data_IF_348828914621
#
_entry.id   IF_348828914621
#
_cell.length_a   1.000
_cell.length_b   1.000
_cell.length_c   1.000
_cell.angle_alpha   90.00
_cell.angle_beta   90.00
_cell.angle_gamma   90.00
#
_symmetry.space_group_name_H-M   'P 1'
#
loop_
_entity.id
_entity.type
_entity.pdbx_description
1 polymer ?
#
# COMPACT_ATOMS: atom_id res chain seq x y z
N UNK A 1 28.21 24.70 -18.92
CA UNK A 1 26.57 24.87 -18.70
C UNK A 1 26.25 23.58 -18.62
N UNK A 2 25.78 23.60 -17.20
CA UNK A 2 25.73 22.22 -16.10
C UNK A 2 23.66 21.97 -17.28
N UNK A 3 23.40 21.37 -18.26
CA UNK A 3 22.12 20.85 -18.48
C UNK A 3 21.62 20.91 -17.64
N UNK A 4 20.84 21.63 -16.66
CA UNK A 4 19.21 21.26 -16.54
C UNK A 4 19.08 20.19 -16.33
N UNK A 5 18.84 19.01 -15.24
CA UNK A 5 17.80 17.80 -15.89
C UNK A 5 16.42 18.19 -16.95
N UNK A 6 16.20 17.54 -17.50
CA UNK A 6 14.49 17.86 -18.13
C UNK A 6 13.70 17.64 -17.31
N UNK A 7 12.58 18.88 -16.96
CA UNK A 7 11.58 18.75 -16.35
C UNK A 7 11.05 17.47 -16.16
N UNK A 8 11.02 16.79 -15.27
CA UNK A 8 9.84 15.55 -15.57
C UNK A 8 8.61 15.72 -15.70
N UNK A 9 7.46 14.99 -16.23
CA UNK A 9 6.04 15.19 -16.09
C UNK A 9 5.96 13.57 -16.03
N UNK A 10 5.37 13.70 -14.53
CA UNK A 10 4.68 12.52 -14.10
C UNK A 10 3.16 12.80 -13.78
N UNK A 11 2.57 11.71 -14.13
CA UNK A 11 0.87 11.42 -13.79
C UNK A 11 0.67 10.51 -12.51
N UNK A 12 0.09 10.69 -11.66
CA UNK A 12 -0.39 9.65 -11.23
C UNK A 12 -2.01 9.80 -11.49
N UNK A 13 -2.16 8.05 -11.84
CA UNK A 13 -3.57 7.96 -11.78
C UNK A 13 -4.05 6.95 -10.15
N UNK A 14 -5.51 7.13 -10.10
CA UNK A 14 -6.01 6.56 -8.85
C UNK A 14 -7.69 6.10 -9.38
N UNK A 15 -8.13 5.45 -9.30
CA UNK A 15 -9.26 4.66 -9.53
C UNK A 15 -10.39 5.32 -8.03
N UNK A 16 -11.20 5.83 -8.58
CA UNK A 16 -12.42 6.72 -8.02
C UNK A 16 -13.26 5.27 -6.89
N UNK A 17 -12.83 5.52 -5.61
CA UNK A 17 -13.78 4.14 -5.17
C UNK A 17 -13.80 2.84 -5.58
N UNK A 18 -12.29 2.65 -5.86
CA UNK A 18 -12.31 1.52 -6.61
C UNK A 18 -13.01 -0.14 -6.51
N UNK A 19 -13.01 -0.63 -5.27
CA UNK A 19 -13.93 -1.47 -5.10
C UNK A 19 -15.16 -1.94 -5.35
N UNK A 20 -15.46 -0.54 -4.35
CA UNK A 20 -16.73 -0.10 -4.63
C UNK A 20 -17.90 0.11 -6.03
N UNK A 21 -16.87 1.00 -6.90
CA UNK A 21 -17.36 1.13 -8.63
C UNK A 21 -17.12 -0.16 -8.88
N UNK A 22 -16.09 -1.17 -8.88
CA UNK A 22 -16.23 -2.31 -9.53
C UNK A 22 -17.44 -3.43 -9.31
N UNK A 23 -18.30 -3.08 -8.20
CA UNK A 23 -19.01 -3.60 -7.48
C UNK A 23 -20.30 -3.29 -8.37
N UNK A 24 -20.44 -1.98 -8.67
CA UNK A 24 -21.84 -1.32 -8.72
C UNK A 24 -21.44 -1.17 -10.20
N UNK A 25 -20.31 -1.28 -10.64
CA UNK A 25 -20.57 -1.83 -12.57
C UNK A 25 -20.97 -3.13 -12.64
N UNK A 26 -20.60 -4.26 -12.00
CA UNK A 26 -20.89 -5.52 -12.31
C UNK A 26 -22.12 -5.79 -11.53
N UNK A 27 -22.45 -5.34 -10.97
CA UNK A 27 -24.22 -5.28 -10.60
C UNK A 27 -25.21 -3.68 -10.84
N UNK A 28 -25.58 -4.05 -12.06
CA UNK A 28 -26.32 -2.51 -11.64
C UNK A 28 -27.16 -2.21 -11.09
N UNK A 29 -27.93 -3.14 -9.75
CA UNK A 29 -28.47 -2.80 -8.65
C UNK A 29 -27.80 -2.11 -7.72
N UNK A 30 -26.70 -1.86 -7.81
CA UNK A 30 -26.06 -1.34 -6.53
C UNK A 30 -26.32 0.20 -6.79
N UNK A 31 -26.51 0.65 -8.49
CA UNK A 31 -25.77 1.70 -8.68
C UNK A 31 -26.85 3.03 -8.18
N UNK A 32 -26.00 3.78 -7.72
CA UNK A 32 -26.63 4.89 -7.01
C UNK A 32 -26.73 4.93 -5.61
N UNK A 33 -26.34 3.38 -5.15
CA UNK A 33 -26.73 3.23 -3.04
C UNK A 33 -25.29 3.18 -2.55
N UNK A 34 -25.67 3.60 -1.37
CA UNK A 34 -24.42 3.48 -0.46
C UNK A 34 -23.87 1.95 -0.51
N UNK A 35 -22.78 1.53 -0.97
CA UNK A 35 -21.78 0.56 -1.12
C UNK A 35 -20.64 0.56 -0.28
N UNK A 36 -20.34 -0.15 0.44
CA UNK A 36 -19.19 -0.67 1.08
C UNK A 36 -18.97 -2.21 1.18
N UNK A 37 -17.82 -2.11 0.62
CA UNK A 37 -16.68 -3.42 0.40
C UNK A 37 -15.84 -3.07 1.64
N UNK A 38 -15.85 -4.47 2.03
CA UNK A 38 -15.15 -4.41 3.53
C UNK A 38 -15.61 -6.01 4.52
N UNK A 39 -14.80 -5.50 6.04
CA UNK A 39 -15.66 -7.04 6.72
C UNK A 39 -16.81 -6.29 7.27
N UNK A 40 -17.33 -7.26 7.84
CA UNK A 40 -18.85 -7.38 8.35
C UNK A 40 -18.93 -6.47 9.46
N UNK A 41 -19.87 -5.62 9.34
CA UNK A 41 -20.02 -4.56 10.36
C UNK A 41 -20.33 -5.05 11.94
N UNK A 42 -20.76 -6.75 11.94
CA UNK A 42 -21.16 -7.39 13.41
C UNK A 42 -19.39 -7.79 14.47
N UNK A 43 -18.40 -7.84 13.27
CA UNK A 43 -17.27 -7.98 13.89
C UNK A 43 -16.32 -6.95 13.75
N UNK A 44 -14.98 -7.51 13.59
CA UNK A 44 -14.00 -6.90 14.21
C UNK A 44 -14.01 -5.64 12.40
N UNK A 45 -14.50 -5.78 11.56
CA UNK A 45 -14.13 -5.43 10.31
C UNK A 45 -13.97 -4.34 10.06
N UNK A 46 -13.41 -3.94 8.42
CA UNK A 46 -13.30 -2.71 8.30
C UNK A 46 -13.36 -2.02 7.38
N UNK A 47 -13.82 -1.11 6.87
CA UNK A 47 -14.08 -0.45 5.25
C UNK A 47 -12.41 -0.11 4.58
N UNK A 48 -12.88 -1.19 3.53
CA UNK A 48 -11.55 -1.70 2.89
C UNK A 48 -11.98 -0.04 1.49
N UNK A 49 -13.10 -0.38 1.07
CA UNK A 49 -13.77 1.11 0.06
C UNK A 49 -14.87 1.21 0.65
N UNK A 50 -15.57 2.36 0.39
CA UNK A 50 -16.48 2.53 0.13
C UNK A 50 -16.98 3.93 -1.25
N UNK A 51 -18.23 3.71 -1.71
CA UNK A 51 -19.09 4.68 -2.95
C UNK A 51 -19.15 5.61 -2.81
N UNK A 52 -19.16 6.91 -3.37
CA UNK A 52 -19.40 8.50 -2.74
C UNK A 52 -20.10 8.19 -2.13
N UNK A 53 -21.88 7.92 -2.62
CA UNK A 53 -22.89 7.69 -1.39
C UNK A 53 -22.38 7.77 -0.34
N UNK A 54 -21.95 6.39 0.07
CA UNK A 54 -21.78 6.08 1.39
C UNK A 54 -20.59 6.96 2.11
N UNK A 55 -19.70 7.51 1.25
CA UNK A 55 -18.90 8.37 1.71
C UNK A 55 -19.56 10.18 2.08
N UNK A 56 -20.47 10.36 1.52
CA UNK A 56 -21.60 11.51 1.51
C UNK A 56 -22.14 11.39 2.97
N UNK A 57 -21.91 10.27 3.52
CA UNK A 57 -22.58 10.04 5.16
C UNK A 57 -21.06 10.17 5.85
N UNK A 58 -19.95 10.59 5.58
CA UNK A 58 -18.91 10.39 6.42
C UNK A 58 -18.34 9.11 6.50
N UNK A 59 -18.57 8.32 6.05
CA UNK A 59 -18.06 6.94 5.49
C UNK A 59 -16.21 6.90 4.83
N UNK A 60 -15.70 6.22 5.32
CA UNK A 60 -14.27 6.20 5.44
C UNK A 60 -13.12 5.24 5.07
N UNK A 61 -12.37 4.82 3.78
CA UNK A 61 -11.39 3.77 3.84
C UNK A 61 -10.90 3.49 5.68
N UNK A 62 -10.35 2.51 6.41
CA UNK A 62 -9.83 1.57 7.20
C UNK A 62 -10.89 2.16 8.47
N UNK A 63 -12.11 2.59 8.19
CA UNK A 63 -13.05 3.16 9.56
C UNK A 63 -13.51 1.83 9.64
N UNK A 64 -13.81 1.27 11.26
CA UNK A 64 -14.72 0.20 11.43
C UNK A 64 -15.42 0.38 11.10
N UNK A 65 -16.16 -1.38 10.67
CA UNK A 65 -17.47 -1.55 9.77
C UNK A 65 -18.65 -0.93 10.85
N UNK A 66 -18.40 -1.60 11.89
CA UNK A 66 -19.84 -0.83 12.81
C UNK A 66 -20.10 0.59 12.86
N UNK A 67 -19.01 1.50 13.10
CA UNK A 67 -19.18 3.00 13.01
C UNK A 67 -19.48 3.35 11.62
N UNK A 68 -18.89 2.62 10.25
CA UNK A 68 -19.58 2.93 8.74
C UNK A 68 -20.82 2.68 8.84
N UNK A 69 -21.35 1.32 10.07
CA UNK A 69 -22.99 1.07 9.67
C UNK A 69 -23.60 2.37 10.41
N UNK A 70 -22.92 2.76 11.35
CA UNK A 70 -23.81 4.03 12.31
C UNK A 70 -23.97 4.86 11.45
N UNK A 71 -23.03 5.13 10.57
CA UNK A 71 -22.89 6.70 9.74
C UNK A 71 -23.88 6.59 8.53
N UNK A 72 -24.14 5.20 8.17
CA UNK A 72 -24.50 4.66 6.80
C UNK A 72 -25.21 3.52 7.28
N UNK A 73 -26.56 3.60 8.23
CA UNK A 73 -27.46 2.50 8.28
C UNK A 73 -27.98 1.61 6.92
N UNK A 74 -28.29 2.53 6.12
CA UNK A 74 -28.89 2.05 4.50
C UNK A 74 -27.92 1.88 4.04
N UNK A 75 -26.31 1.60 3.73
CA UNK A 75 -25.54 1.51 3.61
C UNK A 75 -25.30 -0.42 3.45
N UNK A 76 -24.91 -0.97 2.26
CA UNK A 76 -25.10 -2.40 1.53
C UNK A 76 -23.34 -3.03 2.04
N UNK A 77 -23.20 -3.68 2.68
CA UNK A 77 -21.92 -4.47 2.87
C UNK A 77 -21.70 -5.79 1.90
N UNK A 78 -21.03 -5.39 0.97
CA UNK A 78 -20.14 -6.37 0.33
C UNK A 78 -19.10 -6.95 0.76
N UNK A 79 -18.74 -8.54 0.64
CA UNK A 79 -17.59 -8.91 0.81
C UNK A 79 -16.19 -8.71 -0.25
N UNK A 80 -15.37 -8.58 -0.43
CA UNK A 80 -14.14 -8.31 -1.51
C UNK A 80 -14.02 -8.98 -2.08
N UNK A 81 -13.99 -8.99 -3.55
CA UNK A 81 -13.66 -10.26 -4.76
C UNK A 81 -12.91 -9.56 -5.33
N UNK A 82 -11.74 -10.51 -4.54
CA UNK A 82 -10.13 -9.87 -4.65
C UNK A 82 -10.10 -10.40 -6.54
N UNK A 83 -10.37 -11.38 -6.89
CA UNK A 83 -9.85 -11.39 -8.23
C UNK A 83 -10.31 -10.98 -9.20
N UNK A 84 -11.61 -10.41 -9.00
CA UNK A 84 -12.56 -9.67 -9.95
C UNK A 84 -11.75 -7.70 -9.63
N UNK A 85 -11.26 -7.76 -8.96
CA UNK A 85 -10.09 -6.27 -8.65
C UNK A 85 -8.62 -6.85 -9.23
N UNK A 86 -8.24 -7.67 -8.87
CA UNK A 86 -6.72 -8.07 -9.78
C UNK A 86 -7.24 -7.95 -11.56
N UNK A 87 -8.23 -8.92 -11.61
CA UNK A 87 -8.71 -8.65 -13.13
C UNK A 87 -8.50 -7.36 -13.67
N UNK A 88 -9.08 -6.25 -13.42
CA UNK A 88 -9.34 -4.62 -13.34
C UNK A 88 -8.58 -4.05 -13.46
N UNK A 89 -7.11 -4.71 -12.04
CA UNK A 89 -6.23 -4.39 -12.26
C UNK A 89 -4.97 -4.07 -13.34
N UNK A 90 -5.60 -5.72 -14.15
CA UNK A 90 -4.05 -5.93 -14.73
C UNK A 90 -4.71 -4.72 -16.33
N UNK A 91 -5.95 -5.14 -16.39
CA UNK A 91 -6.38 -3.80 -17.36
C UNK A 91 -6.37 -2.88 -17.37
N UNK A 92 -6.27 -2.18 -16.65
CA UNK A 92 -5.91 -0.97 -16.10
C UNK A 92 -4.62 -0.25 -16.54
N UNK A 93 -3.56 -1.57 -15.46
CA UNK A 93 -2.39 -1.57 -16.30
C UNK A 93 -2.03 -1.56 -17.62
N UNK A 94 -2.59 -2.46 -18.42
CA UNK A 94 -2.76 -2.70 -19.80
C UNK A 94 -2.76 -1.32 -20.64
N UNK A 95 -3.65 -0.02 -20.04
CA UNK A 95 -4.01 1.03 -20.49
C UNK A 95 -2.80 1.82 -20.36
N UNK A 96 -2.11 1.74 -19.00
CA UNK A 96 -1.26 2.95 -18.86
C UNK A 96 0.09 2.56 -19.62
N UNK A 97 0.04 1.20 -20.14
CA UNK A 97 1.45 0.85 -20.90
C UNK A 97 1.36 1.14 -22.60
N UNK A 98 0.25 1.63 -22.78
CA UNK A 98 0.12 2.03 -24.29
C UNK A 98 0.64 3.07 -24.09
N UNK A 99 1.09 4.34 -23.50
CA UNK A 99 1.35 5.24 -23.03
C UNK A 99 2.96 5.57 -22.95
N UNK A 100 3.67 4.84 -21.56
CA UNK A 100 4.57 4.58 -20.94
C UNK A 100 5.43 3.32 -20.59
N UNK A 101 6.52 2.76 -20.90
CA UNK A 101 7.05 1.77 -19.87
C UNK A 101 7.23 2.32 -18.78
N UNK A 102 7.68 3.35 -18.05
CA UNK A 102 7.72 4.01 -17.12
C UNK A 102 6.07 4.03 -15.85
N UNK A 103 5.98 2.80 -15.69
CA UNK A 103 4.81 2.63 -14.98
C UNK A 103 5.07 1.53 -13.68
N UNK A 104 4.69 2.73 -12.31
CA UNK A 104 5.06 2.25 -11.13
C UNK A 104 3.93 1.95 -10.45
N UNK A 105 3.60 0.79 -9.94
CA UNK A 105 2.33 0.57 -9.26
C UNK A 105 2.55 0.65 -7.67
N UNK A 106 1.35 1.24 -6.69
CA UNK A 106 1.60 1.16 -5.78
C UNK A 106 0.21 0.80 -5.31
N UNK A 107 -0.57 0.19 -5.64
CA UNK A 107 -1.80 -0.59 -5.44
C UNK A 107 -2.37 -1.34 -6.62
N UNK A 108 -3.63 -1.66 -6.64
CA UNK A 108 -4.29 -2.39 -7.46
C UNK A 108 -5.01 -1.23 -8.41
N UNK A 109 -5.47 0.31 -7.75
CA UNK A 109 -6.29 1.17 -8.66
C UNK A 109 -4.91 2.31 -8.89
N UNK A 110 -4.05 2.32 -8.13
CA UNK A 110 -3.15 3.26 -8.25
C UNK A 110 -1.82 3.04 -9.22
N UNK A 111 -0.99 3.98 -9.94
CA UNK A 111 0.03 3.85 -10.33
C UNK A 111 0.84 5.33 -10.81
N UNK A 112 2.04 5.38 -11.12
CA UNK A 112 2.89 6.46 -11.10
C UNK A 112 3.05 5.97 -12.86
N UNK A 113 3.21 7.17 -13.21
CA UNK A 113 2.93 6.72 -15.04
C UNK A 113 4.76 8.38 -15.17
N UNK A 114 5.31 8.00 -15.59
CA UNK A 114 6.82 8.92 -16.45
C UNK A 114 6.14 9.06 -17.86
N UNK A 115 6.01 10.38 -18.35
CA UNK A 115 5.46 10.29 -19.77
C UNK A 115 6.46 11.53 -20.42
N UNK A 116 7.71 11.87 -19.67
CA UNK A 116 8.77 12.60 -20.36
C UNK A 116 9.41 12.07 -21.19
N UNK A 117 9.05 10.32 -21.41
CA UNK A 117 9.69 10.32 -22.80
C UNK A 117 8.29 8.90 -22.58
N UNK A 118 7.52 9.53 -23.68
CA UNK A 118 6.01 8.56 -23.41
C UNK A 118 6.11 8.10 -25.08
N UNK A 119 4.93 6.73 -25.61
CA UNK A 119 4.96 6.14 -26.87
C UNK A 119 4.73 6.77 -28.24
N UNK A 120 3.77 7.97 -28.03
CA UNK A 120 3.13 9.25 -28.93
C UNK A 120 3.74 10.72 -28.78
N UNK A 121 4.91 10.48 -28.53
CA UNK A 121 5.74 11.64 -29.24
C UNK A 121 4.87 12.74 -27.97
N UNK A 122 4.02 12.68 -27.46
CA UNK A 122 3.31 14.02 -27.08
C UNK A 122 3.98 14.84 -26.14
N UNK A 123 3.84 15.71 -26.41
CA UNK A 123 4.77 17.16 -25.58
C UNK A 123 3.87 17.48 -24.29
N UNK A 124 2.85 17.45 -24.25
CA UNK A 124 2.06 17.60 -23.02
C UNK A 124 1.74 16.40 -22.37
N UNK A 125 1.45 16.25 -20.57
CA UNK A 125 1.34 15.40 -20.03
C UNK A 125 0.14 15.34 -19.61
N UNK A 126 -0.84 16.71 -19.90
CA UNK A 126 -2.31 17.25 -20.08
C UNK A 126 -2.96 15.99 -20.76
N UNK A 127 -2.72 16.33 -22.18
CA UNK A 127 -3.32 15.15 -23.41
C UNK A 127 -3.46 13.59 -22.83
N UNK A 128 -2.34 13.37 -22.47
CA UNK A 128 -2.19 12.23 -22.54
C UNK A 128 -2.97 11.57 -20.87
N UNK A 129 -3.29 12.34 -19.81
CA UNK A 129 -3.28 12.17 -18.89
C UNK A 129 -5.37 11.85 -19.07
N UNK A 130 -5.67 13.36 -19.87
CA UNK A 130 -7.51 12.69 -20.44
C UNK A 130 -7.76 11.58 -21.54
N UNK A 131 -6.69 11.57 -22.51
CA UNK A 131 -6.94 10.15 -22.95
C UNK A 131 -6.22 8.85 -22.26
N UNK A 132 -5.98 8.30 -21.28
CA UNK A 132 -5.84 7.61 -20.47
C UNK A 132 -6.93 8.03 -19.29
N UNK A 133 -7.87 8.51 -18.96
CA UNK A 133 -8.87 8.91 -17.93
C UNK A 133 -9.97 8.40 -19.02
N UNK A 134 -10.30 8.76 -20.69
CA UNK A 134 -10.97 8.52 -21.55
C UNK A 134 -10.84 7.19 -21.93
N UNK A 135 -9.73 6.32 -22.04
CA UNK A 135 -9.75 4.93 -22.42
C UNK A 135 -10.03 3.99 -20.69
N UNK A 136 -9.95 4.39 -19.66
CA UNK A 136 -10.11 3.61 -18.72
C UNK A 136 -12.08 3.77 -18.41
N UNK A 137 -12.83 5.29 -18.79
CA UNK A 137 -14.14 5.44 -18.66
C UNK A 137 -14.77 4.73 -19.95
N UNK A 138 -13.94 4.69 -21.06
CA UNK A 138 -14.72 3.56 -22.22
C UNK A 138 -14.32 1.98 -22.05
N UNK A 139 -13.62 1.93 -21.77
CA UNK A 139 -13.06 0.18 -22.14
C UNK A 139 -13.64 -0.49 -20.47
N UNK A 140 -13.53 0.59 -19.32
CA UNK A 140 -13.61 0.12 -18.25
C UNK A 140 -14.95 0.27 -17.65
N UNK A 141 -15.98 1.30 -17.76
CA UNK A 141 -16.69 1.52 -17.67
C UNK A 141 -16.34 2.07 -15.89
N UNK A 142 -15.49 2.40 -15.71
CA UNK A 142 -14.95 2.83 -14.20
C UNK A 142 -14.86 4.24 -13.89
N UNK A 143 -14.74 5.21 -13.13
CA UNK A 143 -13.99 6.55 -12.63
C UNK A 143 -12.78 6.38 -11.77
N UNK A 144 -12.06 7.45 -12.82
CA UNK A 144 -10.71 7.73 -12.29
C UNK A 144 -10.09 9.01 -12.02
N UNK A 145 -9.29 9.26 -11.16
CA UNK A 145 -8.86 10.84 -11.26
C UNK A 145 -7.25 10.17 -11.67
N UNK A 146 -6.74 11.84 -12.00
CA UNK A 146 -5.70 12.05 -12.53
C UNK A 146 -5.10 12.99 -12.00
N UNK A 147 -3.91 13.10 -11.66
CA UNK A 147 -2.80 14.31 -11.10
C UNK A 147 -1.99 14.54 -11.85
N UNK A 148 -1.47 15.63 -12.83
CA UNK A 148 0.11 15.85 -13.31
C UNK A 148 0.81 16.80 -12.67
N UNK A 149 1.91 16.36 -12.29
CA UNK A 149 2.92 17.37 -11.67
C UNK A 149 4.66 16.83 -11.81
N UNK A 150 5.04 18.28 -11.62
CA UNK A 150 6.73 17.26 -12.45
C UNK A 150 8.22 16.74 -11.52
N UNK A 151 6.53 15.99 -10.23
CA UNK A 151 7.41 15.20 -10.04
C UNK A 151 6.17 14.00 -9.16
N UNK A 152 6.70 12.82 -8.71
CA UNK A 152 5.57 11.72 -7.80
C UNK A 152 5.19 12.52 -6.60
N UNK A 153 5.21 13.51 -5.88
CA UNK A 153 4.54 14.00 -4.40
C UNK A 153 3.69 14.49 -5.39
N UNK A 154 4.05 15.77 -5.82
CA UNK A 154 3.15 16.57 -6.64
C UNK A 154 2.06 15.94 -7.39
N UNK A 155 2.27 14.85 -8.16
CA UNK A 155 1.70 14.41 -9.16
C UNK A 155 0.39 13.59 -8.03
N UNK A 156 0.85 12.84 -6.95
CA UNK A 156 0.27 12.34 -6.06
C UNK A 156 -1.05 13.30 -5.39
N UNK A 157 -0.38 14.14 -5.15
CA UNK A 157 -1.42 15.33 -3.99
C UNK A 157 -2.61 15.83 -5.32
N UNK A 158 -1.70 16.29 -6.71
CA UNK A 158 -2.89 16.98 -7.74
C UNK A 158 -4.25 16.22 -7.78
N UNK A 159 -3.90 14.46 -7.73
CA UNK A 159 -4.95 13.36 -8.25
C UNK A 159 -6.13 12.88 -7.35
N UNK A 160 -5.51 13.45 -6.09
CA UNK A 160 -6.44 13.71 -4.66
C UNK A 160 -7.68 14.85 -4.63
N UNK A 161 -6.76 15.72 -5.11
CA UNK A 161 -7.69 17.19 -5.15
C UNK A 161 -9.08 17.59 -5.58
N UNK A 162 -8.95 16.57 -6.75
CA UNK A 162 -10.76 16.93 -7.36
C UNK A 162 -11.39 15.58 -7.75
N UNK A 163 -11.07 14.70 -6.73
CA UNK A 163 -12.31 13.92 -7.08
C UNK A 163 -13.12 13.67 -6.84
N UNK A 164 -14.53 13.04 -7.08
CA UNK A 164 -14.39 11.81 -8.32
C UNK A 164 -14.24 12.45 -9.61
N UNK A 165 -13.62 11.58 -10.32
CA UNK A 165 -13.27 12.14 -11.74
C UNK A 165 -12.82 13.39 -12.19
N UNK A 166 -11.63 13.45 -11.65
CA UNK A 166 -11.01 14.96 -11.71
C UNK A 166 -10.08 14.94 -12.44
N UNK A 167 -9.36 15.49 -13.06
CA UNK A 167 -7.71 16.07 -13.77
C UNK A 167 -7.60 17.41 -12.89
N UNK A 168 -5.80 17.17 -12.54
CA UNK A 168 -5.66 18.46 -11.76
C UNK A 168 -4.30 18.28 -11.86
N UNK A 169 -3.60 19.64 -12.97
CA UNK A 169 -2.21 19.81 -13.16
C UNK A 169 -1.44 21.28 -12.35
N UNK A 170 -0.23 20.83 -11.97
CA UNK A 170 0.43 21.74 -11.11
C UNK A 170 1.78 21.46 -12.09
N UNK A 171 1.78 23.13 -13.07
CA UNK A 171 2.99 23.35 -13.72
C UNK A 171 4.02 23.38 -12.83
N UNK A 172 5.40 23.41 -12.76
CA UNK A 172 6.36 23.81 -11.90
C UNK A 172 6.65 24.79 -11.39
N UNK A 173 6.00 26.03 -12.23
CA UNK A 173 5.73 27.62 -11.43
C UNK A 173 4.78 27.52 -10.70
N UNK A 174 3.70 26.61 -10.31
CA UNK A 174 2.50 26.93 -9.93
C UNK A 174 2.94 25.92 -8.34
N UNK A 175 3.85 25.08 -8.01
CA UNK A 175 3.69 23.55 -7.29
C UNK A 175 4.25 24.74 -5.74
N UNK A 176 5.26 25.76 -5.29
CA UNK A 176 5.09 26.57 -3.87
C UNK A 176 3.58 26.97 -3.66
N UNK A 177 2.43 27.61 -4.77
CA UNK A 177 1.75 28.05 -4.66
C UNK A 177 0.04 27.44 -4.31
N UNK A 178 0.67 25.90 -5.01
CA UNK A 178 -0.23 24.85 -4.98
C UNK A 178 0.31 24.22 -3.42
N UNK A 179 1.44 24.02 -3.00
CA UNK A 179 1.43 23.49 -1.65
C UNK A 179 1.41 24.33 -0.16
N UNK A 180 1.12 25.43 -0.42
CA UNK A 180 1.37 26.73 0.88
C UNK A 180 0.67 26.50 1.90
N UNK A 181 -0.08 26.28 1.08
CA UNK A 181 -1.57 26.50 2.53
C UNK A 181 -2.02 25.23 2.98
N UNK A 182 -1.78 23.96 2.64
CA UNK A 182 -2.21 22.99 2.65
C UNK A 182 -1.80 22.23 4.28
N UNK A 183 -2.73 21.77 5.02
CA UNK A 183 -1.71 21.36 6.23
C UNK A 183 -0.87 19.91 5.97
N UNK A 184 -0.05 19.99 7.16
CA UNK A 184 0.92 18.78 6.87
C UNK A 184 1.36 17.84 6.75
N UNK A 185 -0.63 17.07 7.37
CA UNK A 185 -0.68 15.94 6.78
C UNK A 185 -0.88 15.88 5.50
N UNK A 186 -1.41 16.10 4.66
CA UNK A 186 -0.84 16.23 2.97
C UNK A 186 0.63 15.56 2.82
N UNK A 187 1.57 16.03 3.57
CA UNK A 187 2.79 15.62 2.86
C UNK A 187 3.24 14.15 3.04
N UNK A 188 3.32 13.90 2.24
CA UNK A 188 4.12 11.90 1.60
C UNK A 188 4.67 11.86 3.03
N UNK A 189 4.23 11.06 4.07
CA UNK A 189 5.32 10.24 4.96
C UNK A 189 4.78 10.86 6.16
N UNK A 190 3.99 11.83 6.37
CA UNK A 190 3.25 12.52 7.80
C UNK A 190 2.34 12.01 7.97
N UNK A 191 2.40 10.96 8.73
CA UNK A 191 1.22 9.85 9.66
C UNK A 191 0.79 11.42 11.25
N UNK A 192 -0.25 10.78 11.45
CA UNK A 192 -0.68 11.45 13.19
C UNK A 192 0.60 11.68 14.03
N UNK A 193 1.33 10.49 14.52
CA UNK A 193 2.55 11.02 15.37
C UNK A 193 3.83 11.89 14.76
N UNK A 194 4.12 12.43 13.43
CA UNK A 194 4.66 13.13 13.17
C UNK A 194 4.26 14.38 12.77
N UNK A 195 3.21 14.56 12.18
CA UNK A 195 2.29 15.73 12.41
C UNK A 195 1.76 16.31 13.68
N UNK A 196 1.96 15.12 14.77
CA UNK A 196 1.84 16.08 16.01
C UNK A 196 3.06 16.51 16.53
N UNK A 197 4.40 15.82 16.60
CA UNK A 197 5.77 16.26 16.64
C UNK A 197 5.94 17.63 15.48
N UNK A 198 5.72 18.13 14.46
CA UNK A 198 5.81 19.22 14.05
C UNK A 198 4.59 20.48 14.42
N UNK A 199 3.87 19.93 14.74
CA UNK A 199 2.65 21.09 15.58
C UNK A 199 3.46 21.08 16.56
N UNK A 200 4.12 20.74 17.42
CA UNK A 200 4.99 20.99 19.34
C UNK A 200 5.58 22.29 18.21
N UNK A 201 6.10 21.97 17.24
CA UNK A 201 7.30 23.46 17.12
C UNK A 201 6.15 24.85 16.30
N UNK A 202 4.75 24.93 16.62
CA UNK A 202 3.70 25.66 16.09
C UNK A 202 3.97 25.92 14.72
N UNK A 203 4.07 24.77 14.03
CA UNK A 203 3.77 24.78 12.23
C UNK A 203 2.51 23.60 11.88
N UNK A 204 1.77 24.66 11.43
CA UNK A 204 0.86 23.74 10.46
C UNK A 204 0.24 23.36 9.61
N UNK A 205 0.87 24.22 8.70
CA UNK A 205 1.13 24.67 7.04
C UNK A 205 2.42 24.02 6.41
N UNK A 206 2.14 23.41 5.27
CA UNK A 206 3.64 22.87 4.48
C UNK A 206 4.17 24.09 4.10
N UNK A 207 3.91 25.33 3.27
CA UNK A 207 4.46 26.79 3.24
C UNK A 207 5.20 27.13 4.39
N UNK A 208 4.86 26.87 6.04
CA UNK A 208 5.57 26.82 7.21
C UNK A 208 6.85 26.58 6.95
N UNK A 209 6.48 24.51 7.09
CA UNK A 209 7.53 23.43 7.31
C UNK A 209 8.42 24.43 6.34
N UNK A 210 8.24 24.49 5.06
CA UNK A 210 9.10 24.57 4.11
C UNK A 210 10.02 25.87 4.14
N UNK A 211 9.97 27.02 4.73
CA UNK A 211 10.34 28.52 5.32
C UNK A 211 11.39 28.11 6.83
N UNK A 212 10.83 27.26 7.22
CA UNK A 212 11.48 26.82 8.88
C UNK A 212 12.97 26.36 9.38
N UNK A 213 14.12 26.53 10.28
CA UNK A 213 15.05 26.58 10.44
C UNK A 213 15.10 24.99 10.30
N UNK A 214 15.96 24.25 8.95
CA UNK A 214 16.27 23.01 9.23
C UNK A 214 16.81 22.31 10.56
N UNK A 215 18.06 22.74 11.20
CA UNK A 215 18.23 22.45 12.24
C UNK A 215 17.77 22.26 12.89
N UNK A 216 16.56 23.18 13.55
CA UNK A 216 15.75 22.48 14.52
C UNK A 216 14.88 21.77 14.71
N UNK A 217 14.11 21.34 12.64
CA UNK A 217 13.80 20.32 12.13
C UNK A 217 14.31 18.74 12.36
N UNK A 218 15.47 18.80 12.68
CA UNK A 218 16.70 17.59 12.39
C UNK A 218 16.73 17.09 13.83
N UNK A 219 16.52 17.77 15.39
CA UNK A 219 16.60 17.61 16.55
C UNK A 219 15.22 17.42 16.30
N UNK A 220 14.09 17.43 16.09
CA UNK A 220 12.90 16.85 16.51
C UNK A 220 12.13 16.03 15.18
N UNK A 221 12.39 15.74 14.19
CA UNK A 221 12.72 14.74 13.10
C UNK A 221 13.56 14.00 12.87
N UNK A 222 15.21 13.97 13.41
CA UNK A 222 16.12 13.25 12.69
C UNK A 222 15.99 13.59 11.67
N UNK A 223 16.65 12.23 11.17
CA UNK A 223 17.21 12.04 9.63
C UNK A 223 16.42 12.40 8.54
N UNK A 224 15.09 12.36 9.12
CA UNK A 224 13.23 12.69 7.83
C UNK A 224 13.60 13.99 7.84
N UNK A 225 13.89 15.06 8.60
CA UNK A 225 13.85 16.23 8.63
C UNK A 225 13.72 16.98 7.08
N UNK A 226 15.40 16.60 6.49
CA UNK A 226 15.72 17.43 5.41
C UNK A 226 14.47 16.79 4.42
N UNK A 227 14.27 15.39 4.48
CA UNK A 227 13.30 14.47 3.07
C UNK A 227 11.83 15.29 3.20
N UNK A 228 11.74 15.68 4.28
CA UNK A 228 10.12 16.26 5.18
C UNK A 228 10.31 18.12 4.22
N UNK A 229 11.00 19.09 4.61
CA UNK A 229 11.54 20.17 3.91
C UNK A 229 11.61 20.08 2.87
N UNK A 230 12.34 18.98 2.26
CA UNK A 230 12.55 18.94 0.83
C UNK A 230 10.96 19.00 -0.05
N UNK A 231 10.19 18.21 0.36
CA UNK A 231 9.08 17.50 -0.02
C UNK A 231 7.85 18.82 0.05
N UNK A 232 7.93 19.47 1.43
CA UNK A 232 7.66 20.88 1.77
C UNK A 232 7.60 22.20 0.27
N UNK A 233 9.00 22.24 0.00
CA UNK A 233 9.59 23.08 -1.12
C UNK A 233 9.05 22.36 -2.46
N UNK A 234 8.56 21.05 -2.78
CA UNK A 234 8.36 20.63 -3.96
C UNK A 234 9.30 19.83 -4.66
N UNK A 235 10.07 19.73 -3.65
CA UNK A 235 11.37 18.90 -4.10
C UNK A 235 11.17 17.41 -4.20
N UNK A 236 11.26 16.47 -5.03
CA UNK A 236 11.22 15.49 -4.64
C UNK A 236 11.60 14.92 -6.24
N UNK A 237 13.35 14.17 -6.04
CA UNK A 237 13.83 13.71 -6.89
C UNK A 237 13.88 11.95 -7.29
N UNK A 238 12.65 11.15 -6.38
CA UNK A 238 12.75 9.98 -6.92
C UNK A 238 11.97 9.52 -8.32
N UNK A 239 12.66 9.03 -9.42
CA UNK A 239 12.13 8.32 -10.34
C UNK A 239 11.10 7.53 -10.20
N UNK A 240 10.36 7.41 -10.82
CA UNK A 240 9.24 6.11 -11.71
C UNK A 240 10.22 4.89 -11.80
N UNK A 241 9.52 4.16 -10.96
CA UNK A 241 10.49 2.83 -10.51
C UNK A 241 9.50 1.47 -10.91
N UNK A 242 10.04 0.78 -12.18
CA UNK A 242 8.43 0.34 -13.04
C UNK A 242 8.37 -1.37 -11.93
N UNK A 243 9.54 -1.47 -11.31
CA UNK A 243 9.73 -2.98 -10.54
C UNK A 243 10.02 -3.17 -9.14
N UNK A 244 9.14 -2.93 -8.60
CA UNK A 244 9.65 -3.40 -7.33
C UNK A 244 9.47 -4.67 -6.90
N UNK A 245 10.35 -5.46 -6.32
CA UNK A 245 10.54 -6.85 -6.28
C UNK A 245 10.03 -6.75 -5.00
N UNK A 246 8.78 -7.40 -4.76
CA UNK A 246 8.30 -8.23 -3.19
C UNK A 246 9.40 -8.15 -2.10
N UNK A 247 10.06 -7.84 -1.25
CA UNK A 247 11.02 -8.24 -0.16
C UNK A 247 10.37 -9.34 1.33
N UNK A 248 8.86 -9.41 0.96
CA UNK A 248 8.82 -10.22 1.71
C UNK A 248 7.11 -10.83 1.22
N UNK A 249 6.81 -12.07 1.93
CA UNK A 249 5.40 -12.79 1.65
C UNK A 249 5.13 -12.35 2.66
N UNK A 250 3.61 -12.63 3.34
CA UNK A 250 3.13 -12.90 4.74
C UNK A 250 1.38 -13.10 5.06
N UNK A 251 0.94 -13.58 5.75
CA UNK A 251 -0.70 -14.05 5.60
C UNK A 251 -0.77 -13.63 7.56
N UNK A 252 -1.98 -12.59 7.36
CA UNK A 252 -2.49 -12.35 8.69
C UNK A 252 -3.43 -13.09 8.76
N UNK A 253 -4.00 -13.00 10.01
CA UNK A 253 -5.66 -13.04 10.38
C UNK A 253 -5.82 -12.72 11.97
N UNK A 254 -6.83 -11.66 11.83
CA UNK A 254 -7.54 -11.03 12.77
C UNK A 254 -8.59 -12.12 13.36
N UNK A 255 -8.77 -11.99 14.73
CA UNK A 255 -9.98 -13.01 14.67
C UNK A 255 -11.36 -12.42 15.17
N UNK A 256 -12.19 -13.12 15.43
CA UNK A 256 -13.75 -12.52 15.94
C UNK A 256 -13.63 -12.21 17.18
N UNK A 257 -13.34 -13.31 17.72
CA UNK A 257 -12.99 -13.93 18.98
C UNK A 257 -11.88 -13.74 19.42
N UNK A 258 -11.57 -13.48 20.61
CA UNK A 258 -9.82 -13.95 20.93
C UNK A 258 -9.41 -14.86 21.28
N UNK A 259 -8.25 -15.70 20.90
CA UNK A 259 -7.60 -16.80 21.58
C UNK A 259 -7.06 -16.64 22.54
N UNK A 260 -7.18 -17.99 23.68
CA UNK A 260 -6.60 -17.83 24.99
C UNK A 260 -5.18 -19.07 24.61
N UNK A 261 -6.11 -20.32 24.47
CA UNK A 261 -5.45 -21.30 24.22
C UNK A 261 -4.27 -21.74 23.04
N UNK A 262 -3.02 -22.41 23.81
CA UNK A 262 -2.06 -22.42 22.57
C UNK A 262 -2.47 -23.19 21.14
N UNK A 263 -3.04 -24.39 21.24
CA UNK A 263 -3.52 -25.60 20.63
C UNK A 263 -4.21 -24.25 19.33
N UNK A 264 -5.73 -23.33 19.71
CA UNK A 264 -5.78 -22.76 18.71
C UNK A 264 -5.04 -21.90 17.85
N UNK A 265 -3.82 -21.44 18.55
CA UNK A 265 -2.82 -20.10 17.90
C UNK A 265 -2.05 -21.17 17.18
N UNK A 266 -1.55 -22.52 17.44
CA UNK A 266 -1.21 -23.39 16.46
C UNK A 266 -1.79 -23.83 15.15
N UNK A 267 -2.92 -24.09 15.37
CA UNK A 267 -3.98 -24.53 14.38
C UNK A 267 -3.80 -23.44 13.71
N UNK A 268 -4.28 -22.26 14.00
CA UNK A 268 -4.39 -20.77 13.13
C UNK A 268 -2.97 -21.21 12.69
N UNK A 269 -1.51 -20.76 12.83
CA UNK A 269 -0.35 -20.64 12.50
C UNK A 269 -0.05 -21.64 11.32
N UNK A 270 -0.74 -23.42 11.40
CA UNK A 270 -0.66 -23.89 10.57
C UNK A 270 -0.68 -23.22 9.33
N UNK A 271 -2.61 -22.93 9.38
CA UNK A 271 -2.91 -22.88 7.85
C UNK A 271 -2.32 -21.16 7.37
N UNK A 272 -1.70 -20.48 8.01
CA UNK A 272 -1.12 -19.30 8.17
C UNK A 272 0.01 -19.86 7.39
N UNK A 273 0.56 -20.53 7.64
CA UNK A 273 2.23 -21.24 7.40
C UNK A 273 1.91 -21.86 5.78
N UNK A 274 0.64 -22.62 5.39
CA UNK A 274 0.10 -23.04 4.35
C UNK A 274 -0.08 -22.16 3.05
N UNK A 275 -0.71 -20.90 3.22
CA UNK A 275 -1.01 -19.36 2.47
C UNK A 275 0.11 -18.90 2.46
N UNK A 276 0.90 -18.83 3.32
CA UNK A 276 2.49 -18.11 2.94
C UNK A 276 3.33 -19.01 1.67
N UNK A 277 3.14 -20.60 2.34
CA UNK A 277 3.86 -21.03 1.40
C UNK A 277 3.46 -21.73 0.19
N UNK A 278 2.11 -21.50 -0.28
CA UNK A 278 1.63 -21.77 -1.32
C UNK A 278 1.79 -20.11 -2.06
N UNK A 279 1.85 -18.85 -1.82
CA UNK A 279 2.65 -17.46 -2.11
C UNK A 279 3.43 -17.88 -2.59
N UNK A 280 4.68 -17.92 -1.69
CA UNK A 280 6.42 -17.87 -1.71
C UNK A 280 6.81 -19.27 -3.11
N UNK A 281 5.53 -20.43 -3.72
CA UNK A 281 5.52 -21.31 -4.17
C UNK A 281 5.12 -20.61 -6.02
N UNK A 282 4.08 -19.80 -5.94
CA UNK A 282 3.26 -19.07 -6.79
C UNK A 282 4.62 -18.16 -7.88
N UNK A 283 5.09 -17.48 -7.11
CA UNK A 283 6.86 -16.85 -7.50
C UNK A 283 7.80 -17.50 -7.92
N UNK A 284 7.95 -18.64 -6.86
CA UNK A 284 9.13 -19.41 -7.20
C UNK A 284 10.65 -18.99 -6.37
N UNK A 285 9.90 -17.77 -5.48
CA UNK A 285 10.79 -17.08 -4.09
C UNK A 285 10.55 -17.99 -2.97
N UNK A 286 11.80 -18.25 -2.48
CA UNK A 286 12.15 -19.06 -0.89
C UNK A 286 12.45 -17.51 -0.57
N UNK A 287 12.71 -17.38 0.78
CA UNK A 287 12.95 -16.42 1.79
C UNK A 287 13.67 -17.37 2.99
N UNK A 288 14.35 -16.57 3.90
CA UNK A 288 15.10 -17.03 5.04
C UNK A 288 14.80 -16.72 6.82
N UNK A 289 14.06 -15.36 6.31
CA UNK A 289 13.82 -15.26 7.79
C UNK A 289 12.05 -15.28 8.28
N UNK A 290 11.86 -16.08 9.26
CA UNK A 290 10.19 -16.14 9.30
C UNK A 290 10.42 -15.19 10.39
N UNK A 291 9.02 -14.52 10.74
CA UNK A 291 8.67 -13.78 11.50
C UNK A 291 7.06 -14.01 11.80
N UNK A 292 6.82 -14.26 13.17
CA UNK A 292 5.75 -14.18 13.76
C UNK A 292 5.23 -13.30 13.94
N UNK A 293 3.97 -12.34 14.07
CA UNK A 293 2.93 -11.50 14.58
C UNK A 293 2.36 -11.55 14.66
N UNK A 294 2.00 -11.29 16.61
CA UNK A 294 1.01 -10.88 17.73
C UNK A 294 0.78 -10.08 17.93
N UNK A 295 -0.71 -9.81 18.07
CA UNK A 295 -1.42 -8.47 18.39
C UNK A 295 -2.43 -9.46 19.63
N UNK A 296 -2.32 -8.32 20.90
CA UNK A 296 -2.93 -8.60 21.96
C UNK A 296 -4.15 -7.68 21.74
N UNK A 297 -5.07 -8.55 22.57
CA UNK A 297 -6.85 -7.70 22.62
C UNK A 297 -6.37 -5.90 23.17
N UNK A 298 -5.83 -5.63 23.99
CA UNK A 298 -4.94 -4.59 24.23
C UNK A 298 -4.29 -3.13 22.71
N UNK A 299 -4.41 -4.35 21.82
CA UNK A 299 -3.46 -3.62 20.40
C UNK A 299 -2.55 -3.50 20.67
N UNK A 300 -1.43 -4.29 21.16
CA UNK A 300 -0.33 -4.34 21.42
C UNK A 300 0.42 -5.22 20.46
N UNK A 301 1.29 -5.05 19.65
CA UNK A 301 1.92 -5.91 18.53
C UNK A 301 3.37 -6.47 19.53
N UNK A 302 3.50 -7.58 19.30
CA UNK A 302 5.09 -8.24 19.63
C UNK A 302 5.33 -9.10 17.91
N UNK A 303 6.25 -9.10 17.63
CA UNK A 303 6.81 -9.48 16.36
C UNK A 303 8.26 -10.38 17.07
N UNK A 304 8.29 -12.10 17.01
CA UNK A 304 9.58 -12.89 16.82
C UNK A 304 10.21 -13.16 15.01
N UNK A 305 11.24 -12.75 15.06
CA UNK A 305 11.68 -13.34 14.22
C UNK A 305 13.08 -14.36 13.93
N UNK A 306 12.92 -15.37 13.29
CA UNK A 306 14.28 -16.03 12.58
C UNK A 306 14.81 -16.38 11.68
N UNK A 307 16.20 -16.16 11.09
CA UNK A 307 16.50 -16.54 9.87
C UNK A 307 17.24 -17.76 10.29
N UNK A 308 16.98 -18.66 9.03
CA UNK A 308 17.38 -20.07 8.62
C UNK A 308 18.28 -19.98 8.20
N UNK A 309 18.77 -21.24 8.68
CA UNK A 309 20.63 -21.17 7.54
C UNK A 309 20.20 -21.71 5.98
N UNK A 310 19.06 -22.37 5.71
CA UNK A 310 18.58 -22.11 4.25
C UNK A 310 17.26 -21.52 3.76
N UNK A 311 17.57 -21.30 2.74
CA UNK A 311 16.14 -20.95 2.01
C UNK A 311 14.82 -21.83 2.26
N UNK A 312 13.73 -21.37 3.01
CA UNK A 312 12.58 -21.56 3.22
C UNK A 312 11.33 -21.64 1.87
N UNK A 313 10.61 -22.59 1.84
CA UNK A 313 9.24 -21.97 1.04
C UNK A 313 8.16 -23.52 1.51
N UNK A 314 8.89 -24.55 2.09
CA UNK A 314 8.42 -25.78 2.80
C UNK A 314 6.84 -25.45 3.80
N UNK A 315 5.99 -25.66 3.75
CA UNK A 315 5.14 -25.04 4.67
C UNK A 315 5.70 -25.65 6.26
N UNK A 316 5.95 -26.81 5.82
CA UNK A 316 6.03 -27.56 7.63
C UNK A 316 7.24 -26.58 8.00
N UNK A 317 8.45 -26.52 7.77
CA UNK A 317 9.68 -25.64 7.54
C UNK A 317 9.39 -23.96 8.18
N UNK A 318 7.87 -23.83 7.70
CA UNK A 318 7.89 -22.11 8.19
C UNK A 318 6.83 -22.39 9.10
N UNK A 319 5.78 -23.65 9.48
CA UNK A 319 4.92 -23.81 10.76
C UNK A 319 5.84 -24.32 12.15
N UNK A 320 7.08 -24.97 11.71
CA UNK A 320 7.89 -25.28 12.66
C UNK A 320 8.86 -24.09 13.23
N UNK A 321 9.14 -23.39 12.47
CA UNK A 321 9.65 -21.72 12.85
C UNK A 321 8.79 -21.03 13.68
N UNK A 322 7.12 -21.06 13.06
CA UNK A 322 6.29 -20.13 14.23
C UNK A 322 5.79 -20.68 15.11
N UNK A 323 6.43 -22.13 15.40
CA UNK A 323 5.81 -22.80 16.84
C UNK A 323 6.78 -22.59 17.49
N UNK A 324 7.85 -22.54 17.21
CA UNK A 324 9.73 -21.90 17.66
C UNK A 324 8.83 -20.67 18.31
N UNK A 325 8.96 -19.77 17.33
CA UNK A 325 8.56 -18.33 17.69
C UNK A 325 7.76 -18.20 18.58
N UNK A 326 6.52 -18.66 18.58
CA UNK A 326 5.52 -18.14 19.52
C UNK A 326 5.83 -18.89 21.33
N UNK A 327 6.60 -20.17 20.99
CA UNK A 327 7.32 -20.35 22.81
C UNK A 327 8.20 -19.45 23.06
N UNK A 328 8.37 -18.19 22.19
CA UNK A 328 9.43 -17.56 22.97
C UNK A 328 8.70 -15.94 23.38
N UNK A 329 7.52 -16.44 23.04
CA UNK A 329 6.58 -15.09 23.63
C UNK A 329 6.15 -15.47 24.58
N UNK A 330 6.18 -14.72 26.13
CA UNK A 330 6.05 -14.64 27.32
C UNK A 330 4.58 -15.15 27.11
N UNK A 331 4.16 -15.79 27.85
CA UNK A 331 2.24 -16.28 28.40
C UNK A 331 1.76 -14.86 28.76
N UNK A 332 0.62 -14.33 28.11
CA UNK A 332 -0.31 -13.46 28.73
C UNK A 332 -1.86 -13.78 29.15
N UNK A 333 -2.26 -13.13 29.99
CA UNK A 333 -3.82 -13.34 30.45
C UNK A 333 -4.54 -12.58 29.18
N UNK A 334 -3.67 -11.65 28.57
CA UNK A 334 -4.29 -10.83 27.90
C UNK A 334 -4.68 -12.27 26.17
N UNK A 335 -5.79 -11.89 25.54
CA UNK A 335 -6.70 -12.85 24.80
C UNK A 335 -5.55 -12.40 23.27
N UNK A 336 -5.03 -13.52 22.26
CA UNK A 336 -5.17 -12.69 21.35
C UNK A 336 -5.80 -12.55 19.95
N UNK A 337 -5.77 -11.30 19.51
CA UNK A 337 -6.85 -10.77 18.60
C UNK A 337 -6.15 -11.16 17.26
N UNK A 338 -4.75 -11.28 16.78
CA UNK A 338 -4.26 -11.56 15.31
C UNK A 338 -2.83 -12.12 15.64
N UNK A 339 -2.87 -13.10 14.81
CA UNK A 339 -1.58 -14.04 14.19
C UNK A 339 -1.25 -13.68 13.26
N UNK A 340 0.29 -13.55 12.57
CA UNK A 340 0.48 -13.35 11.27
C UNK A 340 2.09 -14.04 11.07
N UNK A 341 2.47 -14.40 9.93
CA UNK A 341 4.03 -15.28 9.65
C UNK A 341 3.89 -14.52 8.17
N UNK A 342 4.64 -14.16 8.30
CA UNK A 342 5.76 -13.59 6.90
C UNK A 342 7.34 -14.11 6.84
N UNK A 343 7.71 -14.31 5.98
CA UNK A 343 8.57 -14.52 4.64
C UNK A 343 9.22 -13.53 4.26
N UNK A 344 10.59 -13.23 4.92
CA UNK A 344 11.67 -11.97 3.79
C UNK A 344 12.82 -13.19 3.84
N UNK A 345 13.72 -12.03 3.27
CA UNK A 345 14.90 -12.03 2.68
C UNK A 345 14.89 -13.10 1.62
N UNK A 346 13.68 -13.35 0.57
CA UNK A 346 13.04 -13.88 -0.28
C UNK A 346 14.24 -13.73 -1.21
N UNK A 347 14.48 -14.69 -1.68
CA UNK A 347 16.18 -15.28 -3.09
C UNK A 347 15.79 -13.99 -4.23
N UNK A 348 16.87 -13.55 -4.75
CA UNK A 348 16.96 -12.60 -5.36
C UNK A 348 17.65 -13.74 -6.36
N UNK A 349 17.15 -13.42 -7.86
CA UNK A 349 17.22 -13.81 -9.21
C UNK A 349 19.13 -14.26 -9.64
N UNK A 350 19.50 -13.29 -9.08
CA UNK A 350 21.11 -13.63 -9.18
C UNK A 350 22.18 -14.35 -7.88
N UNK A 351 21.38 -14.88 -6.82
CA UNK A 351 21.70 -15.32 -5.75
C UNK A 351 22.08 -17.15 -6.03
N UNK A 352 22.45 -17.80 -6.68
CA UNK A 352 22.93 -19.02 -6.79
C UNK A 352 23.30 -19.84 -5.79
N UNK A 353 22.53 -21.01 -5.43
CA UNK A 353 22.52 -21.77 -4.24
C UNK A 353 23.03 -22.32 -4.35
N UNK A 354 24.72 -22.17 -3.91
CA UNK A 354 25.61 -23.31 -3.81
C UNK A 354 25.24 -24.92 -3.54
N UNK A 355 25.20 -25.42 -3.92
CA UNK A 355 24.57 -26.67 -3.85
C UNK A 355 26.39 -27.42 -3.17
N UNK A 356 26.71 -27.79 -2.04
CA UNK A 356 28.05 -28.19 -2.01
C UNK A 356 27.31 -30.01 -2.16
N UNK A 357 28.07 -30.77 -2.57
CA UNK A 357 27.60 -32.27 -2.57
C UNK A 357 28.94 -32.88 -1.85
N UNK A 358 28.65 -33.60 -1.62
CA UNK A 358 29.32 -34.85 -0.61
C UNK A 358 29.93 -34.13 0.68
N UNK A 359 29.25 -35.12 1.87
CA UNK A 359 30.26 -36.42 2.24
C UNK A 359 29.15 -37.56 2.53
N UNK A 360 28.80 -38.79 1.68
CA UNK A 360 28.65 -39.74 1.96
C UNK A 360 29.67 -40.35 2.88
N UNK A 361 29.31 -40.91 4.13
CA UNK A 361 30.40 -41.71 5.28
C UNK A 361 30.34 -43.28 4.34
N UNK A 362 31.19 -43.48 3.96
CA UNK A 362 31.31 -45.27 4.57
C UNK A 362 31.57 -45.67 2.91
N UNK A 363 33.06 -46.56 3.19
CA UNK A 363 33.39 -47.45 3.04
C UNK A 363 34.43 -47.98 3.98
N UNK A 364 34.26 -48.93 4.79
CA UNK A 364 35.09 -49.72 6.09
C UNK A 364 34.42 -51.12 5.58
N UNK A 365 35.30 -51.38 3.71
CA UNK A 365 36.34 -53.07 4.55
C UNK A 365 37.03 -52.99 2.45
#
# INVERSE_FOLDING_TARGET
MTSAAPIRRIIHVDMDAFYASVEQRDDPTLRGRPVIVGGSPDGRGVVASASYEARSAGVRSAMPASRARRLCPAAIFLRPRFDAYLSVSREIRAIFRRYTELVEPLALDEAYLDVTQNRLDEPYATPLARSILAAIRSELDLPASAGVGPNKFIAKLASDWDKPNGLVVVPPQRVEAFLRDMPIERLWGVGPATAGRIRELGLETIGELARFSLTTLERVLGSYARTLQDLARGIDNRPVVPRRVAKSRGAERTFAVDLFDLEAMQTVLADLADEVSSSLREIERPGRTVTLKLRFADFRTVTRAVTLPRYVIEREAIRAAAFELLGRIERSDLGVRLLGISVSNLRRDDDPQLHFPFYEEGDVD
#
